data_IF_404964543255
#
_entry.id   IF_404964543255
#
_cell.length_a   1.000
_cell.length_b   1.000
_cell.length_c   1.000
_cell.angle_alpha   90.00
_cell.angle_beta   90.00
_cell.angle_gamma   90.00
#
_symmetry.space_group_name_H-M   'P 1'
#
loop_
_entity.id
_entity.type
_entity.pdbx_description
1 polymer ?
#
# COMPACT_ATOMS: atom_id res chain seq x y z
N UNK A 1 33.03 55.07 46.69
CA UNK A 1 32.45 53.76 46.98
C UNK A 1 31.81 54.06 45.22
N UNK A 2 31.86 54.15 44.58
CA UNK A 2 30.94 53.76 42.96
C UNK A 2 31.69 53.67 41.93
N UNK A 3 32.60 52.46 42.13
CA UNK A 3 33.53 51.65 41.27
C UNK A 3 32.97 49.96 41.04
N UNK A 4 32.14 49.50 41.61
CA UNK A 4 32.17 48.05 42.09
C UNK A 4 30.60 47.73 41.80
N UNK A 5 29.76 48.37 41.24
CA UNK A 5 28.19 48.32 40.51
C UNK A 5 27.85 48.18 38.77
N UNK A 6 29.19 48.07 38.14
CA UNK A 6 29.36 48.04 36.72
C UNK A 6 29.29 46.32 36.38
N UNK A 7 29.88 45.77 37.30
CA UNK A 7 30.52 44.63 36.59
C UNK A 7 29.44 43.04 36.92
N UNK A 8 28.27 43.86 36.98
CA UNK A 8 27.16 42.16 37.63
C UNK A 8 26.33 42.45 36.85
N UNK A 9 26.07 43.23 35.68
CA UNK A 9 25.14 43.25 34.89
C UNK A 9 25.36 43.20 33.33
N UNK A 10 27.03 42.26 33.23
CA UNK A 10 26.97 42.28 31.58
C UNK A 10 27.51 40.66 31.71
N UNK A 11 27.14 39.56 32.92
CA UNK A 11 27.02 38.40 32.96
C UNK A 11 25.63 37.85 32.82
N UNK A 12 24.62 38.25 32.29
CA UNK A 12 22.94 37.54 32.12
C UNK A 12 22.20 37.78 30.32
N UNK A 13 23.66 38.07 29.60
CA UNK A 13 22.71 38.30 27.82
C UNK A 13 23.48 37.17 27.36
N UNK A 14 24.15 35.95 27.76
CA UNK A 14 24.48 34.71 26.95
C UNK A 14 24.03 33.40 27.00
N UNK A 15 22.66 33.20 27.48
CA UNK A 15 22.23 31.97 27.52
C UNK A 15 20.74 32.00 26.86
N UNK A 16 20.44 32.75 26.14
CA UNK A 16 19.28 32.35 25.24
C UNK A 16 20.72 31.78 23.91
N UNK A 17 20.66 30.65 23.87
CA UNK A 17 21.39 29.87 22.68
C UNK A 17 21.26 28.22 22.89
N UNK A 18 19.99 27.82 22.11
CA UNK A 18 19.44 26.36 22.39
C UNK A 18 18.61 26.03 23.06
N UNK A 19 17.38 26.62 22.71
CA UNK A 19 16.10 26.20 22.97
C UNK A 19 15.69 25.84 21.70
N UNK A 20 15.82 23.74 21.72
CA UNK A 20 15.11 23.39 20.01
C UNK A 20 14.08 24.11 19.68
N UNK A 21 13.83 24.95 18.85
CA UNK A 21 12.98 25.42 18.07
C UNK A 21 11.96 24.13 17.71
N UNK A 22 11.02 23.56 18.39
CA UNK A 22 9.88 22.70 17.77
C UNK A 22 9.38 23.71 17.18
N UNK A 23 9.38 23.62 16.06
CA UNK A 23 8.55 24.33 14.47
C UNK A 23 7.30 23.63 14.79
N UNK A 24 6.40 24.90 14.55
CA UNK A 24 4.97 24.54 14.89
C UNK A 24 4.55 23.69 13.19
N UNK A 25 3.54 22.81 13.50
CA UNK A 25 3.43 22.10 12.34
C UNK A 25 2.87 23.58 11.48
N UNK A 26 3.06 23.35 9.78
CA UNK A 26 2.88 24.18 9.07
C UNK A 26 1.42 24.18 8.86
N UNK A 27 0.47 24.93 8.83
CA UNK A 27 -0.64 25.19 8.09
C UNK A 27 -1.04 25.77 7.16
N UNK A 28 -0.97 24.88 6.33
CA UNK A 28 -1.84 25.29 4.27
C UNK A 28 -2.45 25.82 4.27
N UNK A 29 -3.25 25.86 2.68
CA UNK A 29 -4.38 25.81 2.57
C UNK A 29 -4.43 24.79 1.07
N UNK A 30 -5.38 23.80 1.15
CA UNK A 30 -5.68 22.84 0.29
C UNK A 30 -7.20 23.07 -0.41
N UNK A 31 -6.67 23.17 -2.03
CA UNK A 31 -7.84 23.85 -2.59
C UNK A 31 -8.52 22.46 -2.86
N UNK A 32 -9.61 22.23 -3.20
CA UNK A 32 -10.88 21.08 -2.74
C UNK A 32 -11.26 21.27 -4.07
N UNK A 33 -12.35 19.99 -5.08
CA UNK A 33 -12.96 20.06 -6.18
C UNK A 33 -14.14 21.54 -6.45
N UNK A 34 -14.41 21.26 -5.08
CA UNK A 34 -15.80 22.57 -4.59
C UNK A 34 -15.42 23.94 -4.66
N UNK A 35 -14.13 24.11 -4.79
CA UNK A 35 -13.24 25.82 -4.77
C UNK A 35 -13.45 25.72 -3.41
N UNK A 36 -13.72 25.04 -2.26
CA UNK A 36 -14.04 25.13 -1.19
C UNK A 36 -12.17 25.09 -0.22
N UNK A 37 -11.55 26.28 0.16
CA UNK A 37 -10.41 26.03 0.92
C UNK A 37 -10.66 25.45 1.55
N UNK A 38 -10.06 24.16 2.26
CA UNK A 38 -9.84 23.52 3.50
C UNK A 38 -8.31 23.62 4.31
N UNK A 39 -8.09 23.70 5.52
CA UNK A 39 -7.16 24.08 6.18
C UNK A 39 -6.33 22.70 6.10
N UNK A 40 -4.99 22.16 5.60
CA UNK A 40 -4.33 21.17 5.58
C UNK A 40 -3.17 21.72 6.36
N UNK A 41 -2.40 20.43 7.47
CA UNK A 41 -1.06 20.85 7.89
C UNK A 41 -0.46 19.62 7.75
N UNK A 42 0.90 20.20 7.18
CA UNK A 42 1.87 19.32 6.83
C UNK A 42 2.65 18.69 8.21
N UNK A 43 3.07 17.79 8.63
CA UNK A 43 3.62 17.32 9.53
C UNK A 43 5.15 17.57 9.55
N UNK A 44 5.70 18.39 10.34
CA UNK A 44 7.18 18.60 10.56
C UNK A 44 8.34 17.57 9.82
N UNK A 45 8.02 16.82 11.27
CA UNK A 45 8.97 15.30 10.93
C UNK A 45 8.60 14.08 9.87
N UNK A 46 9.45 13.94 9.18
CA UNK A 46 9.38 12.64 8.36
C UNK A 46 9.95 11.45 9.22
N UNK A 47 9.27 10.04 9.11
CA UNK A 47 9.40 9.12 9.60
C UNK A 47 10.35 8.55 9.08
N UNK A 48 10.47 8.50 7.64
CA UNK A 48 11.89 7.87 6.87
C UNK A 48 11.61 8.30 5.26
N UNK A 49 13.09 8.00 4.80
CA UNK A 49 13.02 8.81 3.34
C UNK A 49 12.10 7.58 2.43
N UNK A 50 11.73 6.72 2.82
CA UNK A 50 10.61 5.61 2.43
C UNK A 50 9.74 6.00 2.43
N UNK A 51 8.97 6.72 3.02
CA UNK A 51 7.26 7.40 3.40
C UNK A 51 7.54 8.84 2.69
N UNK A 52 6.16 8.97 2.20
CA UNK A 52 5.60 10.41 1.69
C UNK A 52 5.22 10.56 3.21
N UNK A 53 5.18 12.13 3.45
CA UNK A 53 4.30 13.20 4.64
C UNK A 53 3.41 13.02 4.27
N UNK A 54 2.32 12.42 4.84
CA UNK A 54 0.94 12.59 4.83
C UNK A 54 0.24 13.90 5.07
N UNK A 55 -0.79 14.36 4.59
CA UNK A 55 -1.31 15.83 4.81
C UNK A 55 -2.48 14.92 5.79
N UNK A 56 -2.65 16.16 6.71
CA UNK A 56 -3.43 15.74 7.62
C UNK A 56 -4.36 17.53 7.56
N UNK A 57 -5.66 16.80 7.93
CA UNK A 57 -6.62 18.24 7.18
C UNK A 57 -7.01 18.38 8.89
N UNK A 58 -8.00 19.82 8.97
CA UNK A 58 -8.06 20.61 10.26
C UNK A 58 -9.52 20.35 10.85
N UNK A 59 -10.33 19.83 11.74
CA UNK A 59 -11.35 19.83 12.39
C UNK A 59 -11.46 20.40 13.51
N UNK A 60 -12.66 21.21 13.75
CA UNK A 60 -12.60 21.86 14.67
C UNK A 60 -11.23 22.98 15.28
N UNK A 61 -10.60 22.70 14.33
CA UNK A 61 -8.98 23.42 14.92
C UNK A 61 -8.20 23.16 15.15
N UNK A 62 -7.86 21.24 15.42
CA UNK A 62 -6.88 20.69 15.25
C UNK A 62 -6.58 19.19 14.32
N UNK A 63 -5.52 19.11 14.32
CA UNK A 63 -5.28 17.94 13.18
C UNK A 63 -6.09 17.02 13.20
N UNK A 64 -6.76 16.42 12.08
CA UNK A 64 -7.31 15.49 11.93
C UNK A 64 -6.72 14.37 10.32
N UNK A 65 -6.76 12.97 10.74
CA UNK A 65 -6.88 12.53 9.18
C UNK A 65 -7.92 12.10 8.68
N UNK A 66 -7.29 12.58 7.25
CA UNK A 66 -8.68 12.78 6.10
C UNK A 66 -8.89 10.94 5.36
N UNK A 67 -9.53 10.15 5.60
CA UNK A 67 -9.54 8.98 4.80
C UNK A 67 -10.11 9.07 3.61
N UNK A 68 -9.57 8.24 2.94
CA UNK A 68 -10.26 8.38 1.42
C UNK A 68 -11.37 7.61 1.06
N UNK A 69 -12.24 8.50 -0.07
CA UNK A 69 -13.67 8.06 -0.12
C UNK A 69 -14.38 6.84 -0.50
N UNK A 70 -13.76 6.27 -0.45
CA UNK A 70 -13.25 4.67 -0.78
C UNK A 70 -13.14 3.84 0.36
N UNK A 71 -12.79 4.43 1.15
CA UNK A 71 -12.21 3.29 2.76
C UNK A 71 -13.22 2.57 3.07
N UNK A 72 -12.49 1.30 3.04
CA UNK A 72 -12.83 -0.36 3.94
C UNK A 72 -13.40 -0.63 2.93
N UNK A 73 -13.28 -0.58 1.64
CA UNK A 73 -13.75 -1.66 0.67
C UNK A 73 -12.67 -2.22 0.32
N UNK A 74 -11.92 -1.73 0.17
CA UNK A 74 -10.45 -3.42 0.27
C UNK A 74 -10.42 -4.55 1.14
N UNK A 75 -11.16 -4.02 2.11
CA UNK A 75 -11.24 -5.44 3.18
C UNK A 75 -11.67 -6.03 3.01
N UNK A 76 -13.60 -5.88 2.03
CA UNK A 76 -14.24 -6.71 1.27
C UNK A 76 -14.11 -8.03 -0.05
N UNK A 77 -12.96 -7.40 -0.26
CA UNK A 77 -12.23 -7.25 -2.02
C UNK A 77 -11.05 -8.35 -2.03
N UNK A 78 -10.30 -7.97 -1.45
CA UNK A 78 -8.87 -8.54 -1.26
C UNK A 78 -8.99 -9.99 -0.39
N UNK A 79 -8.29 -10.83 -0.59
CA UNK A 79 -8.30 -12.57 -0.28
C UNK A 79 -8.20 -12.88 0.99
N UNK A 80 -6.39 -12.11 1.42
CA UNK A 80 -5.67 -12.14 2.31
C UNK A 80 -5.21 -10.21 3.28
N UNK A 81 -5.18 -10.31 4.28
CA UNK A 81 -5.05 -9.31 4.96
C UNK A 81 -3.25 -8.43 4.58
N UNK A 82 -2.55 -9.38 3.95
CA UNK A 82 -1.23 -9.18 3.76
C UNK A 82 -1.24 -8.89 2.89
N UNK A 83 -2.15 -9.17 1.48
CA UNK A 83 -2.72 -8.41 0.14
C UNK A 83 -3.16 -6.84 0.22
N UNK A 84 -4.17 -6.77 0.97
CA UNK A 84 -4.02 -5.25 1.74
C UNK A 84 -3.65 -4.14 1.87
N UNK A 85 -2.29 -4.75 3.22
CA UNK A 85 -1.19 -3.82 3.25
C UNK A 85 -0.03 -3.80 2.29
N UNK A 86 -0.04 -4.87 1.21
CA UNK A 86 0.93 -5.11 0.33
C UNK A 86 0.32 -3.83 -0.44
N UNK A 87 -1.47 -3.63 -1.17
CA UNK A 87 -1.50 -3.21 -2.26
C UNK A 87 -1.58 -1.74 -1.78
N UNK A 88 -1.80 -1.68 -0.42
CA UNK A 88 -1.66 -0.23 0.05
C UNK A 88 -0.32 0.62 -0.01
N UNK A 89 0.65 -0.49 0.79
CA UNK A 89 1.27 0.28 1.05
C UNK A 89 2.80 -0.06 -0.22
N UNK A 90 2.41 -1.05 -1.04
CA UNK A 90 3.55 -1.23 -2.60
C UNK A 90 3.06 -0.53 -3.67
N UNK A 91 1.72 -0.12 -3.23
CA UNK A 91 1.37 1.46 -4.46
C UNK A 91 1.74 2.84 -4.29
N UNK A 92 2.12 2.57 -2.65
CA UNK A 92 3.32 4.17 -2.56
C UNK A 92 4.19 3.79 -3.29
N UNK A 93 5.20 2.57 -2.77
CA UNK A 93 6.43 1.98 -3.64
C UNK A 93 6.43 2.30 -4.76
N UNK A 94 5.57 1.67 -5.65
CA UNK A 94 5.14 1.88 -6.94
C UNK A 94 5.25 3.45 -7.33
N UNK A 95 4.98 4.37 -6.94
CA UNK A 95 4.20 5.63 -6.89
C UNK A 95 6.26 6.71 -6.97
N UNK A 96 7.06 5.99 -6.02
CA UNK A 96 7.95 7.15 -6.00
C UNK A 96 9.18 7.04 -6.84
N UNK A 97 9.04 6.44 -7.75
CA UNK A 97 9.43 6.48 -9.09
C UNK A 97 9.01 7.70 -10.39
N UNK A 98 7.47 7.93 -9.96
CA UNK A 98 7.17 9.03 -10.92
C UNK A 98 6.57 10.39 -10.02
N UNK A 99 6.99 10.11 -8.58
CA UNK A 99 6.18 11.29 -7.72
C UNK A 99 7.14 11.12 -6.41
N UNK A 100 8.18 11.60 -6.05
CA UNK A 100 9.32 11.17 -5.37
C UNK A 100 8.53 12.19 -4.06
N UNK A 101 9.23 11.04 -2.79
CA UNK A 101 8.68 11.55 -1.87
C UNK A 101 9.32 13.10 -1.16
N UNK A 102 10.55 13.37 -2.06
CA UNK A 102 10.83 14.55 -1.60
C UNK A 102 9.98 15.85 -1.91
N UNK A 103 9.14 15.55 -3.18
CA UNK A 103 8.38 16.95 -3.43
C UNK A 103 7.07 16.67 -3.18
N UNK A 104 6.27 15.58 -3.19
CA UNK A 104 5.33 15.02 -3.12
C UNK A 104 4.54 14.84 -1.87
N UNK A 105 3.80 14.80 -1.32
CA UNK A 105 2.72 14.76 -0.18
C UNK A 105 1.77 13.87 -0.20
N UNK A 106 1.86 13.02 0.49
CA UNK A 106 0.67 11.97 0.25
C UNK A 106 -0.97 11.88 0.91
N UNK A 107 -1.92 11.88 0.55
CA UNK A 107 -3.43 11.52 0.68
C UNK A 107 -3.66 10.44 0.46
N UNK A 108 -4.89 9.94 0.96
CA UNK A 108 -5.55 8.83 0.47
C UNK A 108 -6.45 9.56 -1.11
N UNK A 109 -7.29 8.33 -1.89
CA UNK A 109 -8.34 9.31 -2.76
C UNK A 109 -9.42 9.64 -2.17
N UNK A 110 -9.58 10.91 -2.93
CA UNK A 110 -10.68 11.92 -2.60
C UNK A 110 -11.45 11.95 -3.77
N UNK A 111 -11.37 11.43 -5.06
CA UNK A 111 -11.99 11.49 -6.22
C UNK A 111 -12.78 9.90 -6.64
N UNK A 112 -12.57 9.36 -6.24
CA UNK A 112 -13.07 7.73 -6.67
C UNK A 112 -13.64 7.42 -5.36
N UNK A 113 -15.53 7.63 -5.37
CA UNK A 113 -16.07 6.97 -4.52
C UNK A 113 -16.19 5.93 -4.12
N UNK A 114 -16.86 5.40 -2.85
CA UNK A 114 -16.99 4.16 -2.80
C UNK A 114 -18.29 3.40 -3.49
N UNK A 115 -19.30 4.32 -4.05
CA UNK A 115 -20.15 3.44 -4.97
C UNK A 115 -19.74 3.28 -6.26
N UNK A 116 -18.74 4.73 -6.94
CA UNK A 116 -18.08 4.78 -8.59
C UNK A 116 -17.65 3.30 -8.21
N UNK A 117 -16.54 2.86 -6.93
CA UNK A 117 -16.14 1.97 -7.10
C UNK A 117 -16.79 0.79 -7.42
N UNK A 118 -17.53 0.37 -5.82
CA UNK A 118 -18.25 -0.67 -6.24
C UNK A 118 -19.21 -0.88 -7.69
N UNK A 119 -19.42 0.08 -8.47
CA UNK A 119 -20.17 -0.17 -9.98
C UNK A 119 -19.06 -0.27 -10.85
N UNK A 120 -17.88 -0.16 -10.93
CA UNK A 120 -16.71 -0.63 -11.79
C UNK A 120 -16.37 -1.48 -11.37
N UNK A 121 -16.29 -2.50 -10.19
CA UNK A 121 -15.75 -3.46 -10.11
C UNK A 121 -17.18 -4.75 -10.15
N UNK A 122 -18.50 -4.09 -10.36
CA UNK A 122 -19.60 -4.86 -10.83
C UNK A 122 -19.17 -5.84 -12.18
N UNK A 123 -20.23 -7.20 -12.61
CA UNK A 123 -20.30 -7.28 -13.65
C UNK A 123 -20.49 -6.73 -14.70
N UNK A 124 -20.31 -6.42 -15.88
CA UNK A 124 -21.19 -6.27 -17.21
C UNK A 124 -22.88 -6.49 -17.41
N UNK A 125 -23.52 -6.04 -17.27
CA UNK A 125 -24.72 -6.25 -17.78
C UNK A 125 -25.51 -6.80 -19.12
N UNK A 126 -25.66 -7.70 -19.40
CA UNK A 126 -26.55 -7.92 -20.90
C UNK A 126 -27.81 -8.36 -20.81
N UNK A 127 -28.70 -8.36 -22.04
CA UNK A 127 -29.85 -8.79 -22.37
C UNK A 127 -30.95 -7.82 -21.40
N UNK A 128 -31.54 -8.86 -20.89
CA UNK A 128 -32.62 -8.43 -19.89
C UNK A 128 -32.34 -7.38 -18.50
N UNK A 129 -31.23 -7.84 -17.95
CA UNK A 129 -30.97 -7.16 -16.96
C UNK A 129 -30.37 -5.65 -17.16
N UNK A 130 -29.40 -5.73 -18.63
CA UNK A 130 -28.84 -4.05 -19.19
C UNK A 130 -30.22 -3.30 -19.60
N UNK A 131 -31.18 -3.76 -20.27
CA UNK A 131 -32.97 -3.39 -20.44
C UNK A 131 -33.37 -2.65 -19.12
N UNK A 132 -33.18 -3.78 -18.19
CA UNK A 132 -34.21 -3.28 -16.84
C UNK A 132 -32.95 -2.06 -16.50
N UNK A 133 -32.05 -1.84 -16.45
CA UNK A 133 -30.94 -0.84 -16.15
C UNK A 133 -30.98 0.24 -16.61
N UNK A 134 -31.15 0.23 -17.72
CA UNK A 134 -31.61 1.31 -19.00
C UNK A 134 -32.90 1.80 -18.41
N UNK A 135 -33.68 1.28 -18.22
CA UNK A 135 -35.21 1.61 -18.06
C UNK A 135 -35.55 2.21 -16.74
N UNK A 136 -34.93 1.37 -15.54
CA UNK A 136 -34.86 2.25 -14.19
C UNK A 136 -33.87 3.71 -14.24
N UNK A 137 -32.91 3.60 -14.72
CA UNK A 137 -32.23 4.77 -15.50
C UNK A 137 -32.82 6.34 -15.96
N UNK A 138 -33.39 5.68 -17.21
CA UNK A 138 -34.44 6.48 -18.04
C UNK A 138 -35.85 6.94 -16.34
N UNK A 139 -36.49 6.26 -16.17
CA UNK A 139 -36.86 6.60 -14.75
C UNK A 139 -36.74 7.81 -13.79
N UNK A 140 -35.60 7.14 -13.56
CA UNK A 140 -35.02 8.84 -12.36
C UNK A 140 -34.59 9.77 -12.89
N UNK A 141 -34.68 10.11 -14.21
CA UNK A 141 -34.29 11.00 -14.66
C UNK A 141 -35.40 11.97 -15.10
N UNK A 142 -36.63 11.82 -14.92
CA UNK A 142 -37.87 12.42 -15.21
C UNK A 142 -37.83 13.42 -14.15
N UNK A 143 -36.72 13.52 -13.36
CA UNK A 143 -37.16 14.67 -12.57
C UNK A 143 -35.92 15.81 -12.62
N UNK A 144 -35.24 15.44 -13.61
CA UNK A 144 -34.12 16.40 -13.82
C UNK A 144 -34.61 17.31 -15.36
N UNK A 145 -34.62 18.36 -15.29
CA UNK A 145 -35.06 18.83 -16.88
C UNK A 145 -33.46 19.13 -17.57
N UNK A 146 -33.24 17.95 -18.30
CA UNK A 146 -31.67 19.01 -19.16
C UNK A 146 -31.37 17.39 -19.59
N UNK A 147 -31.52 16.99 -20.65
CA UNK A 147 -30.32 15.87 -20.98
C UNK A 147 -31.10 14.38 -21.01
N UNK A 148 -30.90 13.86 -21.83
CA UNK A 148 -30.64 12.05 -22.28
C UNK A 148 -29.35 11.67 -21.68
N UNK A 149 -29.38 11.39 -20.15
CA UNK A 149 -28.38 10.77 -19.58
C UNK A 149 -28.63 9.20 -19.88
N UNK A 150 -27.95 8.95 -20.92
CA UNK A 150 -28.20 7.48 -21.69
C UNK A 150 -27.72 6.48 -20.83
N UNK A 151 -28.17 5.39 -19.92
CA UNK A 151 -27.36 4.37 -19.13
C UNK A 151 -26.31 4.05 -19.81
N UNK A 152 -25.47 4.21 -19.30
CA UNK A 152 -23.97 3.43 -19.86
C UNK A 152 -23.10 2.29 -18.58
N UNK A 153 -23.04 1.25 -19.75
CA UNK A 153 -22.74 0.57 -18.94
C UNK A 153 -21.20 0.42 -17.85
N UNK A 154 -21.16 0.38 -16.39
CA UNK A 154 -19.85 1.04 -16.03
C UNK A 154 -18.88 -0.02 -15.16
N UNK A 155 -19.91 -1.60 -15.30
CA UNK A 155 -19.39 -2.76 -14.88
C UNK A 155 -17.82 -3.06 -15.42
N UNK A 156 -16.76 -3.35 -14.94
CA UNK A 156 -15.54 -3.77 -15.68
C UNK A 156 -15.36 -5.06 -15.90
N UNK A 157 -16.03 -6.15 -14.97
CA UNK A 157 -15.75 -7.56 -15.10
C UNK A 157 -16.29 -8.45 -15.97
N UNK A 158 -16.30 -9.14 -16.33
CA UNK A 158 -17.07 -10.18 -17.52
C UNK A 158 -18.58 -10.29 -17.19
N UNK A 159 -19.48 -10.01 -17.74
CA UNK A 159 -20.91 -10.13 -17.72
C UNK A 159 -21.15 -11.72 -17.50
N UNK A 160 -22.33 -12.58 -17.26
CA UNK A 160 -22.74 -13.62 -17.12
C UNK A 160 -23.66 -13.79 -18.28
N UNK A 161 -23.05 -15.13 -19.41
CA UNK A 161 -24.36 -14.93 -20.43
C UNK A 161 -25.31 -16.14 -19.48
N UNK A 162 -26.67 -15.86 -20.17
CA UNK A 162 -27.96 -16.46 -19.99
C UNK A 162 -26.97 -18.28 -20.20
N UNK A 163 -27.71 -19.09 -18.72
CA UNK A 163 -27.41 -20.47 -19.20
C UNK A 163 -27.58 -21.32 -17.79
N UNK A 164 -27.79 -22.36 -17.97
CA UNK A 164 -28.29 -23.10 -16.93
C UNK A 164 -27.08 -23.82 -15.60
N UNK A 165 -25.63 -24.00 -16.43
CA UNK A 165 -24.66 -24.69 -15.78
C UNK A 165 -23.79 -23.70 -15.00
N UNK A 166 -24.35 -22.97 -13.79
CA UNK A 166 -23.17 -22.22 -13.05
C UNK A 166 -21.71 -22.28 -12.98
N UNK A 167 -21.09 -23.82 -13.01
CA UNK A 167 -19.77 -23.97 -13.33
C UNK A 167 -18.88 -23.75 -14.44
N UNK A 168 -19.85 -23.89 -15.63
CA UNK A 168 -19.33 -23.28 -16.52
C UNK A 168 -19.09 -21.87 -17.14
N UNK A 169 -20.47 -21.47 -16.50
CA UNK A 169 -20.63 -19.71 -16.87
C UNK A 169 -19.56 -18.91 -15.96
N UNK A 170 -19.11 -19.39 -14.27
CA UNK A 170 -18.38 -18.61 -13.96
C UNK A 170 -16.93 -18.97 -14.37
N UNK A 171 -16.47 -20.56 -14.21
CA UNK A 171 -15.33 -20.61 -15.01
C UNK A 171 -15.29 -20.16 -16.08
N UNK A 172 -15.56 -20.01 -17.12
CA UNK A 172 -15.43 -19.24 -18.27
C UNK A 172 -15.38 -18.06 -18.40
N UNK A 173 -16.04 -17.17 -16.99
CA UNK A 173 -16.31 -15.73 -17.09
C UNK A 173 -15.95 -15.21 -15.69
N UNK A 174 -14.60 -15.43 -15.07
CA UNK A 174 -13.84 -15.29 -13.49
C UNK A 174 -13.77 -13.73 -13.51
N UNK A 175 -14.77 -13.33 -12.11
CA UNK A 175 -14.12 -11.50 -11.83
C UNK A 175 -12.16 -11.93 -11.79
N UNK A 176 -12.14 -10.67 -12.81
CA UNK A 176 -10.37 -10.42 -13.08
C UNK A 176 -10.29 -9.38 -11.63
N UNK A 177 -11.14 -8.22 -11.77
CA UNK A 177 -10.44 -7.05 -11.05
C UNK A 177 -11.50 -7.09 -9.55
N UNK A 178 -10.20 -7.47 -8.96
CA UNK A 178 -10.70 -7.62 -7.15
C UNK A 178 -11.04 -6.03 -6.69
N UNK A 179 -10.23 -5.14 -6.68
CA UNK A 179 -10.51 -4.22 -6.00
C UNK A 179 -9.31 -2.88 -6.59
N UNK A 180 -9.70 -1.60 -6.56
CA UNK A 180 -9.41 -0.26 -7.29
C UNK A 180 -9.52 0.39 -5.98
N UNK A 181 -8.00 0.96 -5.95
CA UNK A 181 -7.35 2.11 -4.95
C UNK A 181 -6.84 3.16 -5.59
N UNK A 182 -7.27 4.44 -5.06
CA UNK A 182 -7.00 5.63 -5.48
C UNK A 182 -6.03 6.37 -4.56
N UNK A 183 -4.80 7.44 -5.10
CA UNK A 183 -3.75 7.63 -3.94
C UNK A 183 -3.50 8.57 -4.49
N UNK A 184 -3.24 10.00 -3.59
CA UNK A 184 -3.25 11.23 -4.27
C UNK A 184 -1.72 11.79 -3.53
N UNK A 185 -1.32 12.32 -4.81
CA UNK A 185 -0.19 13.13 -4.41
C UNK A 185 -0.06 14.46 -5.01
N UNK A 186 0.03 15.02 -3.89
CA UNK A 186 -0.06 16.70 -3.55
C UNK A 186 1.10 17.60 -3.78
N UNK A 187 1.23 18.53 -4.36
CA UNK A 187 2.88 19.49 -4.27
C UNK A 187 2.60 20.88 -3.76
N UNK A 188 3.37 21.19 -3.16
CA UNK A 188 3.72 22.35 -2.40
C UNK A 188 3.36 23.38 -3.26
N UNK A 189 2.79 24.63 -3.39
CA UNK A 189 2.84 25.87 -3.72
C UNK A 189 2.40 27.35 -2.92
N UNK A 190 3.68 27.75 -2.88
CA UNK A 190 3.98 29.21 -1.38
C UNK A 190 3.11 28.44 -0.06
N UNK A 191 1.16 28.91 -0.02
CA UNK A 191 0.95 28.87 1.24
C UNK A 191 -0.18 28.02 0.33
N UNK A 192 -0.06 26.90 -0.15
CA UNK A 192 -1.09 25.84 -0.85
C UNK A 192 -0.74 25.09 -1.42
N UNK A 193 -1.28 23.89 -1.00
CA UNK A 193 -0.82 22.50 -1.92
C UNK A 193 -2.09 22.09 -2.62
N UNK A 194 -1.69 21.56 -3.41
CA UNK A 194 -2.24 21.41 -4.95
C UNK A 194 -2.25 19.48 -5.58
N UNK A 195 -3.08 19.62 -6.09
CA UNK A 195 -3.09 18.16 -7.23
C UNK A 195 -2.34 18.32 -7.45
N UNK A 196 -0.95 17.24 -7.56
CA UNK A 196 0.27 17.50 -8.46
C UNK A 196 0.02 15.81 -9.38
N UNK A 197 -0.99 15.00 -8.49
CA UNK A 197 -0.47 13.78 -9.48
C UNK A 197 -1.78 12.57 -9.11
N UNK A 198 -1.62 11.61 -9.14
CA UNK A 198 -3.11 10.58 -8.98
C UNK A 198 -2.58 9.23 -9.36
N UNK A 199 -2.28 8.36 -8.61
CA UNK A 199 -1.88 7.25 -8.59
C UNK A 199 -3.33 6.02 -8.41
N UNK A 200 -3.63 4.49 -9.22
CA UNK A 200 -4.60 3.84 -9.35
C UNK A 200 -4.18 2.51 -9.73
N UNK A 201 -4.07 2.02 -8.40
CA UNK A 201 -3.95 0.54 -8.27
C UNK A 201 -5.34 -0.42 -8.94
N UNK A 202 -4.69 -1.38 -9.51
CA UNK A 202 -6.05 -2.23 -10.02
C UNK A 202 -5.52 -3.78 -9.41
N UNK A 203 -6.12 -3.80 -8.35
CA UNK A 203 -6.10 -5.61 -7.90
C UNK A 203 -6.09 -6.22 -8.67
N UNK A 204 -5.92 -7.60 -9.62
CA UNK A 204 -6.67 -8.55 -10.06
C UNK A 204 -6.43 -10.19 -9.53
N UNK A 205 -7.26 -10.86 -9.33
CA UNK A 205 -7.48 -12.17 -9.08
C UNK A 205 -6.50 -13.27 -10.15
N UNK A 206 -5.33 -13.66 -8.90
CA UNK A 206 -4.76 -14.65 -9.80
C UNK A 206 -5.68 -16.10 -9.48
N UNK A 207 -6.52 -15.81 -8.76
CA UNK A 207 -7.61 -17.01 -8.29
C UNK A 207 -8.78 -16.49 -8.22
N UNK A 208 -9.73 -16.95 -8.89
CA UNK A 208 -11.13 -16.46 -8.89
C UNK A 208 -12.16 -17.62 -8.13
N UNK A 209 -12.86 -17.75 -7.33
CA UNK A 209 -13.45 -18.19 -6.19
C UNK A 209 -15.11 -18.32 -6.42
N UNK A 210 -15.47 -19.71 -6.84
CA UNK A 210 -17.06 -19.02 -7.05
C UNK A 210 -17.84 -20.63 -6.53
N UNK A 211 -19.11 -20.48 -6.39
CA UNK A 211 -19.80 -21.77 -5.88
C UNK A 211 -20.96 -22.39 -7.20
N UNK A 212 -20.57 -23.66 -7.52
CA UNK A 212 -21.59 -24.54 -8.36
C UNK A 212 -22.92 -24.37 -8.06
N UNK A 213 -23.77 -25.41 -8.81
CA UNK A 213 -25.32 -24.90 -8.43
C UNK A 213 -25.23 -25.40 -6.69
N UNK A 214 -24.93 -26.78 -7.05
CA UNK A 214 -24.95 -27.38 -5.40
C UNK A 214 -24.74 -26.76 -4.05
N UNK A 215 -24.00 -25.49 -4.44
CA UNK A 215 -23.21 -24.70 -3.48
C UNK A 215 -21.92 -25.51 -3.34
N UNK A 216 -21.04 -26.07 -3.79
CA UNK A 216 -19.60 -26.57 -4.06
C UNK A 216 -18.89 -25.56 -3.93
N UNK A 217 -17.70 -25.61 -3.24
CA UNK A 217 -17.01 -23.91 -3.60
C UNK A 217 -16.23 -24.71 -4.85
N UNK A 218 -15.50 -23.60 -6.14
CA UNK A 218 -14.90 -24.02 -6.91
C UNK A 218 -13.36 -23.26 -7.08
N UNK A 219 -12.65 -23.04 -7.26
CA UNK A 219 -11.91 -22.21 -8.07
C UNK A 219 -11.08 -22.16 -9.29
N UNK A 220 -11.15 -21.20 -10.14
CA UNK A 220 -10.41 -20.44 -11.34
C UNK A 220 -9.19 -20.18 -11.37
N UNK A 221 -8.19 -20.46 -11.38
CA UNK A 221 -6.65 -20.04 -11.54
C UNK A 221 -6.61 -19.31 -12.85
N UNK A 222 -6.04 -17.70 -13.18
CA UNK A 222 -6.10 -17.01 -13.77
C UNK A 222 -4.47 -16.94 -14.31
N UNK A 223 -4.02 -17.02 -15.77
CA UNK A 223 -2.33 -16.97 -15.69
C UNK A 223 -2.38 -15.47 -15.23
N UNK A 224 -0.78 -15.48 -15.06
CA UNK A 224 -0.43 -14.06 -14.98
C UNK A 224 -0.19 -13.67 -16.67
N UNK A 225 -0.37 -13.90 -17.40
CA UNK A 225 -0.72 -13.60 -19.01
C UNK A 225 -1.72 -13.07 -19.10
N UNK A 226 -2.82 -14.13 -18.83
CA UNK A 226 -4.30 -13.28 -18.86
C UNK A 226 -4.63 -12.26 -17.80
N UNK A 227 -4.59 -12.40 -16.75
CA UNK A 227 -4.65 -11.18 -15.68
C UNK A 227 -3.56 -9.69 -16.50
N UNK A 228 -2.51 -9.78 -17.19
CA UNK A 228 -1.67 -8.70 -17.41
C UNK A 228 -2.82 -8.34 -18.22
N UNK A 229 -3.46 -8.91 -19.40
CA UNK A 229 -4.17 -8.71 -20.63
C UNK A 229 -5.39 -7.76 -20.45
N UNK A 230 -5.90 -8.58 -19.04
CA UNK A 230 -7.30 -8.27 -18.90
C UNK A 230 -7.09 -6.78 -18.03
N UNK A 231 -6.13 -7.03 -17.00
CA UNK A 231 -5.90 -5.71 -16.94
C UNK A 231 -5.52 -4.39 -17.35
N UNK A 232 -4.57 -4.67 -18.18
CA UNK A 232 -4.18 -3.17 -19.38
C UNK A 232 -5.57 -3.55 -20.18
N UNK A 233 -6.59 -3.95 -20.55
CA UNK A 233 -7.82 -3.68 -21.26
C UNK A 233 -8.58 -2.98 -20.49
N UNK A 234 -8.69 -3.02 -19.29
CA UNK A 234 -9.60 -2.12 -18.22
C UNK A 234 -8.84 -0.83 -17.56
N UNK A 235 -7.35 -0.69 -17.90
CA UNK A 235 -6.92 0.13 -17.21
C UNK A 235 -7.39 1.51 -18.41
N UNK A 236 -7.16 1.31 -19.63
CA UNK A 236 -7.68 1.66 -20.92
C UNK A 236 -9.24 2.71 -20.36
N UNK A 237 -9.86 1.87 -19.96
CA UNK A 237 -10.99 2.32 -19.75
C UNK A 237 -11.31 3.12 -18.44
N UNK A 238 -10.65 2.74 -17.35
CA UNK A 238 -10.53 3.34 -15.91
C UNK A 238 -9.84 4.73 -16.41
N UNK A 239 -8.82 4.51 -17.13
CA UNK A 239 -8.27 6.32 -17.46
C UNK A 239 -9.28 6.78 -18.05
N UNK A 240 -9.94 6.73 -19.10
CA UNK A 240 -10.85 7.67 -19.66
C UNK A 240 -11.82 8.17 -18.33
N UNK A 241 -12.22 7.20 -17.75
CA UNK A 241 -13.64 7.35 -16.50
C UNK A 241 -12.76 8.59 -15.50
N UNK A 242 -11.77 8.44 -15.01
CA UNK A 242 -10.74 9.12 -14.20
C UNK A 242 -10.55 10.17 -14.70
N UNK A 243 -9.94 10.69 -16.33
CA UNK A 243 -10.06 11.97 -17.04
C UNK A 243 -11.48 12.80 -17.04
N UNK A 244 -12.25 11.79 -16.56
CA UNK A 244 -13.69 12.45 -16.76
C UNK A 244 -14.65 12.98 -15.66
N UNK A 245 -13.44 12.53 -14.77
CA UNK A 245 -13.88 12.88 -13.41
C UNK A 245 -13.09 14.51 -12.94
N UNK A 246 -14.24 15.46 -12.42
CA UNK A 246 -13.65 16.80 -12.02
C UNK A 246 -12.84 16.61 -11.01
N UNK A 247 -11.36 17.53 -11.48
CA UNK A 247 -10.28 17.64 -10.54
C UNK A 247 -9.11 16.78 -11.28
N UNK A 248 -9.72 15.89 -12.43
CA UNK A 248 -8.42 14.69 -12.43
C UNK A 248 -8.70 14.79 -14.23
N UNK A 249 -8.93 15.85 -14.83
CA UNK A 249 -8.98 15.62 -16.17
C UNK A 249 -7.04 16.06 -16.52
N UNK A 250 -6.28 16.83 -15.98
CA UNK A 250 -5.26 17.08 -16.83
C UNK A 250 -4.32 16.36 -15.81
N UNK A 251 -4.45 16.15 -14.72
CA UNK A 251 -3.04 15.84 -13.64
C UNK A 251 -2.61 14.53 -13.91
N UNK A 252 -0.97 14.42 -14.16
CA UNK A 252 -0.51 13.40 -14.22
C UNK A 252 -1.02 11.90 -13.69
N UNK A 253 -1.30 10.52 -14.39
CA UNK A 253 -1.96 9.72 -13.15
C UNK A 253 -0.46 8.15 -13.64
N UNK A 254 -0.51 7.61 -12.72
CA UNK A 254 0.44 6.84 -12.69
C UNK A 254 -0.95 5.66 -12.69
N UNK A 255 -0.89 4.19 -13.16
CA UNK A 255 -1.37 3.05 -12.86
C UNK A 255 -0.74 1.85 -12.86
N UNK A 256 -1.36 1.47 -11.69
CA UNK A 256 -0.24 0.24 -11.47
C UNK A 256 -1.04 -0.93 -11.70
N UNK A 257 -1.13 -2.36 -11.68
CA UNK A 257 -1.61 -3.88 -11.67
C UNK A 257 -0.55 -4.48 -10.86
N UNK A 258 -2.15 -5.04 -10.14
CA UNK A 258 -1.41 -5.93 -8.48
C UNK A 258 -2.01 -7.35 -8.91
N UNK A 259 -1.09 -8.13 -8.53
CA UNK A 259 -1.60 -9.70 -8.93
C UNK A 259 -1.62 -10.18 -7.38
N UNK A 260 -3.11 -10.47 -6.75
CA UNK A 260 -3.36 -10.93 -5.42
C UNK A 260 -2.82 -12.51 -5.64
N UNK A 261 -2.48 -12.63 -4.13
CA UNK A 261 -2.92 -14.28 -4.29
C UNK A 261 -3.65 -14.79 -3.47
N UNK A 262 -3.18 -16.28 -3.30
CA UNK A 262 -4.35 -16.80 -3.35
C UNK A 262 -5.20 -17.05 -1.95
N UNK A 263 -6.48 -17.54 -1.36
CA UNK A 263 -6.96 -17.00 -0.12
C UNK A 263 -5.94 -18.06 0.84
N UNK A 264 -5.06 -19.05 0.49
CA UNK A 264 -4.16 -19.57 1.60
C UNK A 264 -2.86 -19.55 1.52
N UNK A 265 -2.53 -17.91 0.89
CA UNK A 265 -1.47 -17.30 0.78
C UNK A 265 -0.88 -17.21 1.83
N UNK A 266 0.42 -17.51 2.49
CA UNK A 266 1.20 -16.44 3.48
C UNK A 266 2.38 -15.43 3.35
N UNK A 267 2.61 -15.42 2.03
CA UNK A 267 2.78 -14.28 1.43
C UNK A 267 1.92 -13.04 0.96
N UNK A 268 2.17 -11.82 0.64
CA UNK A 268 1.48 -11.41 -0.30
C UNK A 268 1.48 -11.57 -1.19
N UNK A 269 0.32 -10.59 -2.47
CA UNK A 269 1.01 -10.45 -3.98
C UNK A 269 1.93 -9.43 -4.68
N UNK A 270 2.22 -8.99 -5.03
CA UNK A 270 2.71 -7.90 -6.12
C UNK A 270 2.84 -7.36 -6.66
N UNK A 271 2.94 -6.05 -7.53
CA UNK A 271 3.19 -5.09 -8.40
C UNK A 271 3.77 -6.36 -9.45
N UNK A 272 2.71 -5.75 -10.38
CA UNK A 272 3.47 -6.52 -11.86
C UNK A 272 3.89 -6.14 -13.05
N UNK A 273 2.67 -4.66 -13.32
CA UNK A 273 3.39 -3.54 -14.36
C UNK A 273 2.40 -2.11 -13.74
N UNK A 274 3.13 -1.64 -14.35
CA UNK A 274 2.83 0.16 -14.60
C UNK A 274 2.64 0.57 -15.94
N UNK A 275 1.75 1.72 -15.82
CA UNK A 275 1.98 2.77 -17.08
C UNK A 275 1.61 4.11 -16.45
N UNK A 276 2.21 5.30 -17.08
CA UNK A 276 1.88 6.55 -17.42
C UNK A 276 1.18 7.03 -17.90
N UNK A 277 0.19 7.70 -17.46
CA UNK A 277 -0.86 9.15 -18.58
C UNK A 277 0.11 9.96 -18.30
N UNK A 278 0.25 10.93 -19.08
CA UNK A 278 0.94 12.39 -18.48
C UNK A 278 0.11 13.28 -18.46
N UNK A 279 0.19 14.60 -18.00
CA UNK A 279 -0.62 15.51 -18.11
C UNK A 279 -1.38 15.79 -19.47
N UNK A 280 -2.30 16.57 -19.29
CA UNK A 280 -3.30 16.55 -21.04
C UNK A 280 -3.93 15.75 -21.94
N UNK A 281 -3.65 13.95 -21.06
CA UNK A 281 -3.57 12.72 -22.04
C UNK A 281 -4.49 11.86 -21.36
N UNK A 282 -5.37 11.12 -22.61
CA UNK A 282 -6.20 10.15 -22.15
C UNK A 282 -5.17 8.52 -22.82
N UNK A 283 -3.86 9.06 -22.98
CA UNK A 283 -3.46 7.69 -23.87
C UNK A 283 -2.58 7.35 -22.40
N UNK A 284 -2.56 5.76 -22.00
CA UNK A 284 -1.58 4.94 -21.41
C UNK A 284 -0.40 5.37 -22.30
N UNK A 285 0.86 5.37 -21.25
CA UNK A 285 2.26 5.24 -21.74
C UNK A 285 2.54 3.65 -22.10
N UNK A 286 3.98 3.64 -21.90
CA UNK A 286 3.95 2.31 -21.94
C UNK A 286 4.12 1.37 -21.23
N UNK A 287 3.93 0.01 -21.17
CA UNK A 287 3.60 -0.54 -19.67
C UNK A 287 5.16 -1.09 -19.63
N UNK A 288 5.60 -0.45 -18.72
CA UNK A 288 6.84 -1.15 -18.39
C UNK A 288 6.19 -2.42 -16.66
N UNK A 289 7.24 -3.73 -16.85
CA UNK A 289 6.78 -4.64 -16.02
C UNK A 289 7.51 -3.94 -14.99
N UNK A 290 7.18 -4.33 -13.54
CA UNK A 290 7.59 -4.58 -12.19
C UNK A 290 8.31 -6.03 -12.07
N UNK A 291 9.59 -6.33 -11.82
CA UNK A 291 9.82 -7.39 -11.06
C UNK A 291 10.17 -7.34 -9.53
N UNK A 292 9.50 -7.40 -8.84
CA UNK A 292 8.54 -7.76 -7.47
C UNK A 292 8.08 -9.15 -6.85
N UNK A 293 8.68 -9.86 -5.97
CA UNK A 293 8.04 -11.16 -5.68
C UNK A 293 8.56 -11.22 -3.85
N UNK A 294 7.24 -12.13 -3.73
CA UNK A 294 7.57 -12.36 -1.65
C UNK A 294 8.05 -13.94 -1.49
N UNK A 295 8.68 -13.69 -0.40
CA UNK A 295 8.90 -15.54 -0.67
C UNK A 295 9.25 -15.71 1.29
N UNK A 296 8.71 -16.85 1.39
CA UNK A 296 8.46 -17.64 2.52
C UNK A 296 10.08 -18.19 3.31
N UNK A 297 10.53 -17.83 3.74
CA UNK A 297 11.88 -18.63 4.50
C UNK A 297 11.61 -19.40 5.81
N UNK A 298 11.88 -21.04 5.91
CA UNK A 298 12.40 -21.25 5.07
C UNK A 298 11.09 -21.92 4.36
N UNK A 299 11.49 -22.03 2.76
CA UNK A 299 10.15 -22.80 2.02
C UNK A 299 10.79 -23.69 0.66
N UNK A 300 10.25 -24.49 0.33
CA UNK A 300 10.94 -25.35 -1.37
C UNK A 300 11.08 -24.42 -2.15
N UNK A 301 9.75 -23.24 -2.08
CA UNK A 301 9.87 -22.34 -3.48
C UNK A 301 10.85 -21.11 -3.13
N UNK A 302 11.37 -20.58 -2.14
CA UNK A 302 12.32 -19.58 -1.71
C UNK A 302 13.60 -20.47 -1.73
N UNK A 303 13.97 -21.92 -1.87
CA UNK A 303 14.96 -22.55 -2.01
C UNK A 303 15.30 -22.97 -3.43
N UNK A 304 14.25 -23.11 -4.29
CA UNK A 304 14.45 -23.24 -5.91
C UNK A 304 14.58 -22.17 -6.70
N UNK A 305 13.73 -21.00 -6.15
CA UNK A 305 14.57 -19.76 -6.67
C UNK A 305 15.59 -19.17 -6.55
N UNK A 306 15.69 -19.15 -4.75
CA UNK A 306 17.17 -18.18 -4.41
C UNK A 306 17.69 -18.84 -3.39
N UNK A 307 18.00 -19.95 -3.51
CA UNK A 307 18.95 -21.07 -3.28
C UNK A 307 20.08 -20.47 -2.17
N UNK A 308 21.22 -19.37 -2.41
CA UNK A 308 22.30 -18.87 -1.60
C UNK A 308 21.61 -18.50 -0.34
N UNK A 309 20.50 -17.38 -0.69
CA UNK A 309 20.07 -16.60 0.48
C UNK A 309 19.00 -17.38 1.08
N UNK A 310 18.00 -18.56 0.90
CA UNK A 310 17.69 -19.92 1.49
C UNK A 310 18.50 -20.45 2.28
N UNK A 311 19.82 -20.34 1.71
CA UNK A 311 20.79 -21.47 2.69
C UNK A 311 21.63 -20.50 3.71
N UNK A 312 21.55 -19.00 3.62
CA UNK A 312 21.97 -17.83 4.91
C UNK A 312 21.15 -18.17 5.73
N UNK A 313 19.79 -17.88 5.28
CA UNK A 313 18.71 -17.96 6.02
C UNK A 313 18.63 -18.76 7.01
N UNK A 314 18.57 -20.17 6.70
CA UNK A 314 18.85 -21.47 6.90
C UNK A 314 20.13 -21.94 8.14
N UNK A 315 21.21 -21.67 7.71
CA UNK A 315 22.50 -21.50 8.93
C UNK A 315 22.06 -20.50 9.86
N UNK A 316 21.22 -18.75 9.63
CA UNK A 316 20.95 -18.06 10.96
C UNK A 316 20.13 -18.61 11.62
N UNK A 317 18.93 -19.22 10.77
CA UNK A 317 17.76 -20.22 11.90
C UNK A 317 18.43 -21.21 12.44
N UNK A 318 19.65 -22.25 12.40
CA UNK A 318 20.22 -23.21 13.12
C UNK A 318 20.79 -22.32 14.13
N UNK A 319 21.60 -21.64 13.97
CA UNK A 319 22.07 -20.64 15.51
C UNK A 319 21.08 -20.38 16.39
N UNK A 320 19.98 -19.82 15.94
CA UNK A 320 19.46 -19.48 16.89
C UNK A 320 18.08 -20.28 17.22
N UNK A 321 18.36 -21.72 16.73
CA UNK A 321 17.72 -22.93 17.30
C UNK A 321 18.27 -23.61 18.94
N UNK A 322 19.93 -23.13 18.26
CA UNK A 322 20.69 -24.19 19.09
C UNK A 322 20.73 -23.38 20.42
N UNK A 323 20.48 -21.75 21.03
CA UNK A 323 20.24 -20.95 21.99
C UNK A 323 19.35 -21.42 22.75
N UNK A 324 18.40 -21.96 22.49
CA UNK A 324 16.96 -21.77 23.34
C UNK A 324 16.53 -23.58 23.32
N UNK A 325 16.41 -24.61 24.10
CA UNK A 325 15.97 -26.03 24.40
C UNK A 325 14.81 -25.82 23.73
N UNK A 326 13.79 -24.83 23.99
CA UNK A 326 12.70 -24.96 23.53
C UNK A 326 12.13 -24.13 22.62
N UNK A 327 13.14 -24.54 21.70
CA UNK A 327 12.45 -23.51 20.48
C UNK A 327 10.87 -23.74 19.61
N UNK A 328 10.45 -22.54 18.99
CA UNK A 328 8.87 -22.53 18.25
C UNK A 328 9.27 -22.56 17.00
N UNK A 329 10.37 -22.40 16.45
CA UNK A 329 10.60 -21.42 14.55
C UNK A 329 11.61 -20.10 14.74
N UNK A 330 12.10 -20.07 13.32
CA UNK A 330 12.22 -18.96 12.32
C UNK A 330 11.44 -18.94 11.30
N UNK A 331 10.72 -17.88 10.84
CA UNK A 331 10.27 -17.71 9.93
C UNK A 331 10.85 -16.20 9.17
N UNK A 332 10.85 -16.24 7.97
CA UNK A 332 11.68 -15.27 7.52
C UNK A 332 10.20 -14.24 6.08
N UNK A 333 10.39 -13.15 5.71
CA UNK A 333 9.50 -12.81 4.91
C UNK A 333 10.61 -12.36 4.02
N UNK A 334 10.58 -12.70 2.75
CA UNK A 334 11.29 -12.36 2.03
C UNK A 334 10.87 -11.25 0.53
N UNK A 335 11.06 -9.77 0.48
CA UNK A 335 10.57 -9.53 -0.39
C UNK A 335 12.17 -9.01 -1.41
N UNK A 336 12.09 -9.41 -3.04
CA UNK A 336 12.74 -9.18 -4.24
C UNK A 336 12.55 -8.33 -4.76
N UNK A 337 12.94 -7.42 -5.53
CA UNK A 337 13.26 -6.61 -6.51
C UNK A 337 14.15 -6.99 -7.17
N UNK A 338 13.94 -6.87 -8.75
CA UNK A 338 14.73 -7.40 -9.80
C UNK A 338 15.61 -8.13 -9.59
N UNK A 339 14.97 -9.38 -9.03
CA UNK A 339 16.34 -10.59 -8.52
C UNK A 339 16.90 -10.62 -7.14
N UNK A 340 16.78 -9.12 -6.66
CA UNK A 340 17.68 -9.00 -5.46
C UNK A 340 16.97 -8.89 -4.05
N UNK A 341 17.51 -9.44 -3.22
CA UNK A 341 16.99 -9.54 -1.89
C UNK A 341 17.12 -7.99 -1.61
N UNK A 342 15.74 -7.35 -1.07
CA UNK A 342 15.45 -6.21 -0.89
C UNK A 342 15.33 -5.58 0.72
N UNK A 343 14.45 -6.89 1.01
CA UNK A 343 13.71 -6.44 2.35
C UNK A 343 13.39 -7.79 3.06
N UNK A 344 13.69 -7.77 4.27
CA UNK A 344 13.71 -9.59 4.93
C UNK A 344 12.77 -9.03 6.64
N UNK A 345 12.00 -9.65 6.63
CA UNK A 345 11.04 -9.55 8.01
C UNK A 345 10.88 -10.96 8.54
N UNK A 346 11.74 -10.64 9.71
CA UNK A 346 11.84 -12.42 10.28
C UNK A 346 11.14 -12.25 12.17
N UNK A 347 10.54 -13.10 12.20
CA UNK A 347 10.08 -13.46 13.56
C UNK A 347 10.15 -14.75 13.73
N UNK A 348 10.77 -14.59 15.23
CA UNK A 348 11.16 -15.63 16.24
C UNK A 348 9.92 -15.38 17.36
N UNK A 349 8.92 -16.33 17.69
CA UNK A 349 8.20 -16.57 18.31
C UNK A 349 9.08 -17.23 19.39
N UNK A 350 8.74 -17.04 20.50
CA UNK A 350 9.41 -17.64 21.98
C UNK A 350 9.14 -17.42 23.27
N UNK A 351 9.20 -18.41 24.02
CA UNK A 351 8.75 -18.89 25.31
C UNK A 351 10.04 -18.00 26.28
N UNK A 352 9.78 -16.64 26.81
CA UNK A 352 10.67 -16.37 27.95
C UNK A 352 10.50 -16.35 29.16
N UNK A 353 11.31 -16.60 30.69
CA UNK A 353 11.07 -16.68 31.86
C UNK A 353 11.19 -15.40 32.24
N UNK A 354 12.00 -14.44 31.74
CA UNK A 354 11.72 -13.28 32.58
C UNK A 354 13.03 -12.06 31.43
N UNK A 355 13.05 -11.13 31.72
CA UNK A 355 13.51 -9.70 30.90
C UNK A 355 14.80 -10.35 30.89
N UNK A 356 15.71 -10.70 31.62
CA UNK A 356 17.31 -10.98 31.54
C UNK A 356 17.36 -12.23 30.86
N UNK A 357 16.58 -12.88 30.02
CA UNK A 357 16.34 -13.95 28.89
C UNK A 357 16.16 -13.17 27.83
N UNK A 358 15.18 -12.59 27.61
CA UNK A 358 14.82 -11.63 26.72
C UNK A 358 16.34 -10.65 26.00
N UNK A 359 16.37 -9.80 26.92
CA UNK A 359 18.09 -9.00 26.78
C UNK A 359 19.36 -9.78 26.08
N UNK A 360 19.29 -11.00 26.49
CA UNK A 360 20.49 -11.77 26.61
C UNK A 360 20.51 -12.88 25.35
N UNK A 361 19.13 -12.68 24.63
CA UNK A 361 18.42 -13.31 23.71
C UNK A 361 18.58 -12.43 22.51
N UNK A 362 17.99 -11.09 22.27
CA UNK A 362 18.24 -10.09 21.67
C UNK A 362 19.61 -10.05 21.03
N UNK A 363 20.67 -9.86 22.16
CA UNK A 363 22.19 -9.34 21.85
C UNK A 363 22.80 -10.51 21.56
N UNK A 364 22.29 -11.47 21.93
CA UNK A 364 22.62 -12.63 20.76
C UNK A 364 22.12 -13.06 18.95
N UNK A 365 21.12 -11.76 18.90
CA UNK A 365 20.19 -12.57 17.36
C UNK A 365 20.95 -11.51 17.05
N UNK A 366 21.10 -10.15 17.52
CA UNK A 366 21.47 -8.80 16.88
C UNK A 366 23.25 -9.51 16.27
N UNK A 367 24.07 -9.95 16.93
CA UNK A 367 25.32 -10.33 16.54
C UNK A 367 25.41 -11.33 15.17
N UNK A 368 24.45 -12.53 15.47
CA UNK A 368 23.75 -13.19 14.68
C UNK A 368 23.27 -12.47 13.27
N UNK A 369 22.34 -11.81 13.30
CA UNK A 369 22.44 -10.80 12.06
C UNK A 369 23.36 -10.06 11.13
N UNK A 370 23.83 -9.86 11.86
CA UNK A 370 25.54 -8.80 11.48
C UNK A 370 26.37 -9.71 10.92
N UNK A 371 26.35 -10.95 11.80
CA UNK A 371 27.47 -12.13 10.78
C UNK A 371 26.54 -12.68 9.36
N UNK A 372 25.41 -12.58 9.51
CA UNK A 372 24.54 -13.83 8.15
C UNK A 372 24.59 -12.79 7.06
N UNK A 373 23.64 -11.84 7.49
CA UNK A 373 23.06 -10.94 6.25
C UNK A 373 23.94 -9.75 5.50
N UNK A 374 23.64 -9.62 4.79
CA UNK A 374 24.05 -8.09 3.61
C UNK A 374 23.99 -7.01 4.13
N UNK A 375 25.12 -6.15 4.17
CA UNK A 375 24.72 -4.86 4.53
C UNK A 375 23.76 -3.81 3.74
N UNK A 376 23.76 -4.66 2.39
CA UNK A 376 22.52 -3.68 1.22
C UNK A 376 21.13 -4.30 1.72
N UNK A 377 21.03 -4.85 2.39
CA UNK A 377 19.24 -5.29 2.76
C UNK A 377 18.85 -4.32 4.12
N UNK A 378 17.13 -4.14 3.96
CA UNK A 378 16.66 -4.05 5.29
C UNK A 378 16.36 -4.84 5.39
N UNK A 379 16.71 -4.88 6.82
CA UNK A 379 16.06 -6.44 8.00
C UNK A 379 15.35 -5.90 9.14
N UNK A 380 14.17 -6.75 9.63
CA UNK A 380 13.57 -6.36 10.50
C UNK A 380 13.48 -7.99 10.98
N UNK A 381 13.76 -7.81 12.86
CA UNK A 381 13.77 -8.95 13.42
C UNK A 381 12.67 -8.47 14.61
N UNK A 382 11.30 -9.42 14.83
CA UNK A 382 10.33 -9.41 15.69
C UNK A 382 10.70 -10.38 16.61
N UNK A 383 10.99 -10.16 17.90
CA UNK A 383 11.07 -11.43 19.25
C UNK A 383 10.01 -11.23 19.80
N UNK A 384 8.90 -12.13 19.59
CA UNK A 384 7.86 -12.40 20.08
C UNK A 384 7.55 -13.47 21.31
N UNK A 385 6.82 -13.28 22.39
CA UNK A 385 6.30 -14.24 23.43
C UNK A 385 4.74 -14.18 23.29
N UNK A 386 4.31 -15.15 23.89
CA UNK A 386 2.98 -14.97 24.32
C UNK A 386 1.84 -13.66 24.48
N UNK A 387 2.75 -13.06 25.50
CA UNK A 387 2.54 -11.60 25.99
C UNK A 387 2.41 -10.57 25.15
N UNK A 388 3.34 -10.80 23.74
CA UNK A 388 3.55 -9.89 22.65
C UNK A 388 4.78 -9.94 22.20
N UNK A 389 4.99 -8.29 21.68
CA UNK A 389 6.59 -7.61 21.28
C UNK A 389 7.65 -8.07 22.38
N UNK A 390 8.59 -8.77 22.55
CA UNK A 390 9.59 -8.39 23.35
C UNK A 390 10.71 -7.74 23.06
N UNK A 391 10.96 -7.82 21.81
CA UNK A 391 12.12 -6.99 20.63
C UNK A 391 12.01 -6.78 19.38
N UNK A 392 12.70 -5.53 19.09
CA UNK A 392 12.54 -5.50 17.79
C UNK A 392 14.29 -5.52 17.45
N UNK A 393 15.02 -5.64 16.47
CA UNK A 393 16.14 -5.10 15.80
C UNK A 393 15.62 -4.95 14.47
N UNK A 394 16.38 -3.62 13.91
CA UNK A 394 16.35 -3.03 12.66
C UNK A 394 17.54 -3.09 11.95
N UNK A 395 17.47 -3.01 11.11
CA UNK A 395 19.46 -2.74 9.88
C UNK A 395 19.08 -2.35 9.05
N UNK A 396 19.03 -1.23 8.86
CA UNK A 396 19.24 -0.56 7.66
C UNK A 396 20.12 -0.85 6.69
N UNK A 397 19.92 -0.32 5.05
CA UNK A 397 20.95 -0.23 4.71
C UNK A 397 22.16 0.37 4.84
N UNK A 398 23.56 0.03 4.85
CA UNK A 398 24.99 0.47 4.80
C UNK A 398 24.86 1.48 6.04
N UNK A 399 24.21 0.96 7.11
CA UNK A 399 24.32 1.32 8.55
C UNK A 399 25.30 0.09 9.07
N UNK A 400 26.24 0.61 9.83
CA UNK A 400 26.91 -0.21 10.89
C UNK A 400 26.32 -1.06 11.72
N UNK A 401 25.60 -0.58 12.36
CA UNK A 401 24.66 -0.83 13.59
C UNK A 401 23.14 -1.07 13.26
N UNK A 402 22.84 -1.98 13.80
CA UNK A 402 21.44 -1.92 14.27
C UNK A 402 20.59 -1.04 15.05
N UNK A 403 19.54 -0.70 14.79
CA UNK A 403 19.10 -0.53 16.18
C UNK A 403 18.22 -1.44 16.67
N UNK A 404 18.15 -1.26 18.43
CA UNK A 404 17.63 -2.38 18.77
C UNK A 404 17.08 -1.82 20.14
N UNK A 405 15.71 -2.22 19.88
CA UNK A 405 14.77 -1.74 21.06
C UNK A 405 13.83 -3.13 21.86
N UNK A 406 14.22 -3.17 22.99
CA UNK A 406 13.20 -4.24 24.24
C UNK A 406 12.42 -3.88 25.04
N UNK A 407 11.32 -3.87 24.37
CA UNK A 407 10.11 -3.69 24.88
C UNK A 407 9.71 -3.65 26.51
N UNK A 408 9.34 -2.91 27.32
CA UNK A 408 9.64 -3.45 29.02
C UNK A 408 7.82 -3.51 29.19
#
# INVERSE_FOLDING_TARGET
MKKKLLTVLAGFLVLTACAPNFGEPEEIVQETENESKEKAIIPEYNISDSYYKAILSQKEGEPSYKPGEARGLVAEQLNTRLDIDEFETGLMRVAQETFSTDTYLFQEGQYLKGDVVKSWLARKKLGEKLKNAQAEAKAKDKNTTGADEKYVEVGLNPALPEGSNLETLYSENPIYLAHILEHNYLIRKDDTVELGGVVIGLAMNSVYYYKQQQGYAREKKISREELLAKGKEMAEVVINRVRSTKGLEKVPVLIAIYEQEKKSSVVPGNFVAKSVVKENSNNLGNWEAIDEDYFLFPSDEATNNYRDDAQMFNRFKLEIEDFFPNYTGVIGKAFYKNGELNYLDIEIPMQFYGKGEVIAFTQFVTGKVMDYFPNYITLEVNVMSNSGQEALIVKEPDKEEPIVHVYR
#
